data_IF_376916306282
#
_entry.id   IF_376916306282
#
_cell.length_a   1.000
_cell.length_b   1.000
_cell.length_c   1.000
_cell.angle_alpha   90.00
_cell.angle_beta   90.00
_cell.angle_gamma   90.00
#
_symmetry.space_group_name_H-M   'P 1'
#
loop_
_entity.id
_entity.type
_entity.pdbx_description
1 polymer ?
#
# COMPACT_ATOMS: atom_id res chain seq x y z
N UNK A 1 -26.67 17.50 -14.94
CA UNK A 1 -25.12 17.72 -13.78
C UNK A 1 -23.98 16.91 -14.40
N UNK A 2 -23.50 17.79 -14.40
CA UNK A 2 -22.29 16.98 -14.96
C UNK A 2 -21.67 16.11 -13.80
N UNK A 3 -20.87 15.14 -14.18
CA UNK A 3 -20.33 13.84 -13.24
C UNK A 3 -19.49 14.84 -12.40
N UNK A 4 -19.03 15.45 -12.92
CA UNK A 4 -17.61 16.17 -12.30
C UNK A 4 -18.02 16.73 -10.77
N UNK A 5 -19.49 17.23 -11.21
CA UNK A 5 -19.66 18.38 -10.00
C UNK A 5 -19.78 17.31 -8.54
N UNK A 6 -20.69 15.84 -8.70
CA UNK A 6 -20.39 15.02 -7.89
C UNK A 6 -19.00 14.91 -7.16
N UNK A 7 -17.95 15.02 -8.13
CA UNK A 7 -17.08 14.44 -7.47
C UNK A 7 -16.17 15.64 -6.70
N UNK A 8 -16.50 16.83 -6.98
CA UNK A 8 -16.29 18.19 -6.30
C UNK A 8 -17.18 18.11 -4.66
N UNK A 9 -18.11 17.52 -4.79
CA UNK A 9 -19.01 17.28 -3.30
C UNK A 9 -18.30 15.91 -2.55
N UNK A 10 -17.71 15.22 -3.43
CA UNK A 10 -17.14 13.95 -3.03
C UNK A 10 -15.66 14.53 -2.02
N UNK A 11 -14.90 15.21 -2.86
CA UNK A 11 -13.26 15.66 -2.33
C UNK A 11 -13.99 16.82 -0.95
N UNK A 12 -15.00 17.50 -1.34
CA UNK A 12 -15.18 18.47 -0.04
C UNK A 12 -15.85 17.68 1.23
N UNK A 13 -16.23 16.55 0.85
CA UNK A 13 -16.80 15.47 2.23
C UNK A 13 -15.52 14.81 2.73
N UNK A 14 -14.21 13.97 1.95
CA UNK A 14 -13.40 13.17 2.45
C UNK A 14 -12.87 14.49 3.07
N UNK A 15 -12.08 15.65 2.60
CA UNK A 15 -11.63 17.00 3.49
C UNK A 15 -12.06 17.26 4.69
N UNK A 16 -13.49 16.76 5.08
CA UNK A 16 -14.04 16.85 6.37
C UNK A 16 -14.04 16.02 7.63
N UNK A 17 -13.59 14.56 7.16
CA UNK A 17 -13.53 13.59 7.87
C UNK A 17 -12.07 13.58 8.43
N UNK A 18 -11.81 13.10 9.76
CA UNK A 18 -10.78 12.83 10.34
C UNK A 18 -9.38 11.75 9.28
N UNK A 19 -8.31 11.70 10.18
CA UNK A 19 -7.38 10.72 9.36
C UNK A 19 -7.86 9.24 9.42
N UNK A 20 -8.56 8.83 10.61
CA UNK A 20 -9.30 7.61 10.86
C UNK A 20 -10.37 7.40 9.77
N UNK A 21 -11.05 8.17 9.78
CA UNK A 21 -12.45 8.23 9.10
C UNK A 21 -11.58 8.04 7.41
N UNK A 22 -11.08 8.80 7.13
CA UNK A 22 -10.00 8.75 5.36
C UNK A 22 -9.93 7.00 5.64
N UNK A 23 -8.82 6.90 6.31
CA UNK A 23 -8.33 5.66 6.38
C UNK A 23 -9.36 4.65 6.40
N UNK A 24 -10.29 4.72 7.21
CA UNK A 24 -11.69 3.85 6.75
C UNK A 24 -12.36 3.57 5.70
N UNK A 25 -12.48 4.90 4.93
CA UNK A 25 -13.30 4.96 3.60
C UNK A 25 -12.21 4.55 2.81
N UNK A 26 -11.38 5.26 2.44
CA UNK A 26 -10.53 4.40 1.57
C UNK A 26 -10.23 3.04 1.96
N UNK A 27 -10.23 2.32 3.21
CA UNK A 27 -9.74 1.03 3.07
C UNK A 27 -10.51 0.37 1.72
N UNK A 28 -11.85 0.58 1.50
CA UNK A 28 -12.74 -0.37 0.65
C UNK A 28 -12.59 0.17 -0.91
N UNK A 29 -12.47 1.36 -1.13
CA UNK A 29 -11.51 1.75 -2.22
C UNK A 29 -10.74 1.21 -2.65
N UNK A 30 -9.61 0.92 -1.58
CA UNK A 30 -7.85 0.17 -2.05
C UNK A 30 -8.21 -1.20 -2.69
N UNK A 31 -8.82 -1.97 -1.53
CA UNK A 31 -9.38 -3.19 -1.33
C UNK A 31 -9.85 -3.68 -3.33
N UNK A 32 -10.92 -2.85 -3.15
CA UNK A 32 -11.60 -3.05 -5.01
C UNK A 32 -10.89 -2.67 -6.07
N UNK A 33 -9.91 -1.33 -5.74
CA UNK A 33 -8.87 -1.10 -6.65
C UNK A 33 -7.80 -2.54 -6.64
N UNK A 34 -7.28 -2.76 -5.96
CA UNK A 34 -5.92 -3.63 -6.25
C UNK A 34 -6.45 -5.19 -6.27
N UNK A 35 -7.84 -5.41 -6.28
CA UNK A 35 -8.57 -7.12 -6.43
C UNK A 35 -8.29 -6.82 -7.61
N UNK A 36 -9.38 -5.65 -8.44
CA UNK A 36 -9.00 -5.70 -9.69
C UNK A 36 -8.25 -5.81 -11.25
N UNK A 37 -7.02 -5.61 -10.62
CA UNK A 37 -5.74 -6.14 -11.03
C UNK A 37 -4.29 -6.49 -10.49
N UNK A 38 -3.89 -5.02 -9.81
CA UNK A 38 -2.81 -5.12 -9.00
C UNK A 38 -1.94 -6.27 -8.17
N UNK A 39 -2.98 -7.10 -7.72
CA UNK A 39 -3.08 -8.08 -6.48
C UNK A 39 -2.61 -9.21 -7.30
N UNK A 40 -2.60 -9.57 -8.62
CA UNK A 40 -2.35 -11.00 -8.78
C UNK A 40 -0.95 -10.92 -9.83
N UNK A 41 -0.83 -9.90 -10.01
CA UNK A 41 0.92 -9.49 -10.37
C UNK A 41 1.66 -9.38 -8.72
N UNK A 42 1.11 -8.95 -7.48
CA UNK A 42 2.16 -8.70 -6.67
C UNK A 42 2.32 -10.32 -6.00
N UNK A 43 0.87 -11.07 -6.20
CA UNK A 43 0.86 -12.83 -5.75
C UNK A 43 2.15 -13.62 -6.46
N UNK A 44 2.16 -13.41 -8.01
CA UNK A 44 3.20 -13.70 -8.47
C UNK A 44 4.89 -13.62 -7.88
N UNK A 45 4.70 -12.43 -8.38
CA UNK A 45 6.23 -11.35 -7.61
C UNK A 45 6.69 -12.01 -6.33
N UNK A 46 5.52 -12.23 -4.95
CA UNK A 46 5.77 -13.10 -4.16
C UNK A 46 6.10 -14.38 -4.03
N UNK A 47 5.28 -15.32 -4.96
CA UNK A 47 5.93 -16.46 -5.48
C UNK A 47 7.15 -17.00 -5.95
N UNK A 48 7.04 -15.87 -6.78
CA UNK A 48 9.04 -16.00 -7.36
C UNK A 48 9.49 -15.70 -6.46
N UNK A 49 9.76 -14.75 -5.22
CA UNK A 49 10.43 -14.25 -4.27
C UNK A 49 10.44 -15.60 -3.16
N UNK A 50 9.44 -16.08 -3.43
CA UNK A 50 8.87 -17.88 -1.95
C UNK A 50 8.60 -16.74 -0.81
N UNK A 51 8.25 -15.96 -0.84
CA UNK A 51 8.03 -15.17 0.40
C UNK A 51 8.51 -14.19 1.29
N UNK A 52 9.92 -14.13 0.62
CA UNK A 52 10.83 -13.21 1.13
C UNK A 52 10.59 -11.73 0.65
N UNK A 53 10.81 -10.83 1.89
CA UNK A 53 10.60 -9.43 1.51
C UNK A 53 11.47 -9.04 0.57
N UNK A 54 12.79 -9.03 1.03
CA UNK A 54 13.88 -8.48 0.23
C UNK A 54 13.78 -8.55 -0.88
N UNK A 55 13.88 -9.87 -1.43
CA UNK A 55 14.05 -10.65 -2.82
C UNK A 55 12.40 -9.53 -3.35
N UNK A 56 11.35 -9.75 -2.87
CA UNK A 56 10.17 -9.16 -3.50
C UNK A 56 10.33 -7.72 -3.90
N UNK A 57 10.87 -6.80 -2.72
CA UNK A 57 11.17 -5.59 -3.13
C UNK A 57 12.41 -5.36 -3.90
N UNK A 58 13.58 -6.08 -4.68
CA UNK A 58 14.10 -6.10 -4.77
C UNK A 58 13.57 -6.47 -6.16
N UNK A 59 13.20 -7.36 -6.61
CA UNK A 59 12.31 -7.78 -8.07
C UNK A 59 11.44 -6.94 -8.46
N UNK A 60 10.83 -6.10 -7.53
CA UNK A 60 9.76 -5.19 -7.81
C UNK A 60 10.11 -4.21 -8.61
N UNK A 61 11.75 -4.05 -8.86
CA UNK A 61 11.98 -2.74 -9.87
C UNK A 61 12.20 -3.44 -11.09
N UNK A 62 11.71 -4.38 -11.53
CA UNK A 62 11.55 -5.11 -12.82
C UNK A 62 10.41 -4.84 -13.54
N UNK A 63 9.28 -4.26 -12.38
CA UNK A 63 7.50 -3.81 -12.76
C UNK A 63 8.18 -2.42 -13.58
N UNK A 64 6.90 -2.24 -14.24
CA UNK A 64 7.03 -0.93 -15.17
C UNK A 64 6.04 0.24 -14.39
N UNK A 65 6.96 1.49 -13.97
CA UNK A 65 6.49 2.54 -13.46
C UNK A 65 6.65 2.20 -11.90
N UNK A 66 7.25 0.90 -10.89
CA UNK A 66 7.39 0.70 -9.74
C UNK A 66 9.22 0.99 -9.58
N UNK A 67 9.62 1.07 -8.30
CA UNK A 67 10.46 0.93 -7.61
C UNK A 67 10.42 0.67 -5.79
N UNK A 68 11.29 -0.63 -5.88
CA UNK A 68 11.05 -1.19 -4.76
C UNK A 68 12.82 -0.84 -4.26
N UNK A 69 12.72 -0.72 -2.72
CA UNK A 69 14.36 -0.35 -2.24
C UNK A 69 13.92 -1.15 -0.64
N UNK A 70 15.11 -1.88 -0.46
CA UNK A 70 15.54 -2.12 1.25
C UNK A 70 16.04 -1.47 1.78
N UNK A 71 15.32 -1.18 2.98
CA UNK A 71 16.25 0.27 3.73
C UNK A 71 16.91 -0.41 4.81
N UNK A 72 16.13 -1.36 5.38
CA UNK A 72 16.61 -2.27 6.59
C UNK A 72 16.52 -3.78 6.42
N UNK A 73 17.37 -4.70 5.61
CA UNK A 73 17.01 -6.16 5.12
C UNK A 73 15.75 -6.86 6.72
N UNK A 74 14.85 -7.03 6.01
CA UNK A 74 13.65 -7.83 6.97
C UNK A 74 12.62 -6.79 7.51
N UNK A 75 13.11 -5.66 7.61
CA UNK A 75 12.56 -4.63 8.77
C UNK A 75 11.73 -3.12 7.81
N UNK A 76 12.53 -2.64 7.25
CA UNK A 76 12.43 -1.23 6.13
C UNK A 76 12.63 -1.39 4.98
N UNK A 77 11.20 -0.70 4.19
CA UNK A 77 11.10 -1.03 2.92
C UNK A 77 10.44 0.91 2.06
N UNK A 78 11.24 0.80 0.99
CA UNK A 78 10.22 1.56 -0.07
C UNK A 78 9.37 1.38 -0.86
N UNK A 79 8.59 1.73 -1.37
CA UNK A 79 7.82 1.30 -2.63
C UNK A 79 7.38 2.73 -3.18
N UNK A 80 8.05 3.08 -4.46
CA UNK A 80 7.51 4.46 -5.31
C UNK A 80 7.13 3.89 -6.23
N UNK A 81 6.10 4.75 -6.48
CA UNK A 81 4.74 4.69 -7.56
C UNK A 81 5.39 6.12 -8.64
N UNK A 82 6.30 5.46 -9.86
CA UNK A 82 6.94 7.30 -10.51
C UNK A 82 5.69 7.32 -11.75
N UNK A 83 4.31 7.08 -11.49
CA UNK A 83 2.97 7.71 -12.17
C UNK A 83 2.13 7.48 -11.22
N UNK A 84 0.98 8.63 -11.50
CA UNK A 84 -0.49 7.61 -10.69
C UNK A 84 -1.35 6.96 -12.07
N UNK A 85 -1.49 6.32 -11.63
CA UNK A 85 -2.41 5.33 -12.27
C UNK A 85 -3.36 5.16 -11.83
N UNK A 86 -4.45 6.56 -10.59
CA UNK A 86 -5.81 6.07 -10.57
C UNK A 86 -6.79 6.73 -11.86
N UNK A 87 -7.35 5.80 -11.78
CA UNK A 87 -8.47 6.60 -13.19
C UNK A 87 -9.23 7.80 -12.58
N UNK A 88 -9.54 7.81 -11.45
CA UNK A 88 -10.44 9.12 -11.03
C UNK A 88 -9.53 10.32 -11.27
N UNK A 89 -8.02 10.19 -11.23
CA UNK A 89 -6.75 11.39 -11.69
C UNK A 89 -7.16 11.55 -12.78
N UNK A 90 -6.86 10.27 -13.90
CA UNK A 90 -6.63 9.97 -15.09
C UNK A 90 -8.03 10.87 -16.01
N UNK A 91 -8.75 10.59 -15.21
CA UNK A 91 -10.03 11.31 -16.08
C UNK A 91 -10.86 12.65 -15.68
N UNK A 92 -9.38 13.10 -14.77
CA UNK A 92 -9.80 14.85 -14.07
C UNK A 92 -10.87 14.41 -12.95
N UNK A 93 -11.43 13.41 -12.70
CA UNK A 93 -12.41 13.80 -11.50
C UNK A 93 -11.98 13.65 -10.00
N UNK A 94 -11.16 13.15 -9.52
CA UNK A 94 -10.71 14.13 -8.10
C UNK A 94 -9.54 14.13 -8.65
N UNK A 95 -8.55 15.35 -8.13
CA UNK A 95 -7.30 16.09 -8.03
C UNK A 95 -6.68 16.08 -6.46
N UNK A 96 -7.57 16.06 -5.59
CA UNK A 96 -7.04 16.57 -4.33
C UNK A 96 -5.71 15.48 -3.99
N UNK A 97 -5.05 15.44 -2.98
CA UNK A 97 -3.50 14.40 -2.04
C UNK A 97 -4.50 13.91 -1.56
N UNK A 98 -5.32 13.67 -1.31
CA UNK A 98 -6.19 13.09 -0.22
C UNK A 98 -7.27 11.92 -0.60
N UNK A 99 -7.02 11.77 -1.82
CA UNK A 99 -7.03 10.65 -2.86
C UNK A 99 -5.90 9.30 -2.57
N UNK A 100 -4.67 9.85 -2.50
CA UNK A 100 -3.62 9.16 -2.16
C UNK A 100 -3.72 8.05 -0.30
N UNK A 101 -4.52 8.63 -0.13
CA UNK A 101 -5.15 7.50 1.17
C UNK A 101 -5.40 6.42 0.28
N UNK A 102 -6.24 6.32 -0.88
CA UNK A 102 -6.69 4.68 -1.03
C UNK A 102 -5.32 4.37 -1.72
N UNK A 103 -4.28 4.98 -2.26
CA UNK A 103 -3.24 4.31 -2.64
C UNK A 103 -2.24 3.55 -1.48
N UNK A 104 -2.11 4.18 -0.35
CA UNK A 104 -1.89 3.96 0.95
C UNK A 104 -2.36 2.87 1.49
N UNK A 105 -3.72 2.57 1.60
CA UNK A 105 -4.71 1.94 2.12
C UNK A 105 -4.59 0.09 1.11
N UNK A 106 -4.28 0.56 -0.25
CA UNK A 106 -4.27 -0.74 -1.16
C UNK A 106 -2.94 -1.69 -1.07
N UNK A 107 -1.98 -0.72 -0.93
CA UNK A 107 -0.37 -1.26 -0.25
C UNK A 107 -0.78 -2.05 0.99
N UNK A 108 -1.64 -1.66 1.78
CA UNK A 108 -1.70 -2.28 3.14
C UNK A 108 -2.71 -3.15 3.16
N UNK A 109 -3.35 -3.39 2.80
CA UNK A 109 -4.28 -4.66 1.86
C UNK A 109 -3.19 -5.33 1.05
N UNK A 110 -2.48 -5.16 0.11
CA UNK A 110 -1.72 -6.14 -0.45
C UNK A 110 -0.65 -7.09 0.25
N UNK A 111 0.21 -6.01 0.73
CA UNK A 111 0.68 -6.65 1.42
C UNK A 111 0.46 -7.37 3.22
N UNK A 112 -0.51 -7.53 3.69
CA UNK A 112 -1.75 -8.41 4.20
C UNK A 112 -2.01 -9.21 3.59
N UNK A 113 -2.48 -9.33 2.38
CA UNK A 113 -2.85 -10.46 1.51
C UNK A 113 -2.00 -11.42 1.25
N UNK A 114 -0.46 -10.61 1.21
CA UNK A 114 0.69 -11.71 0.90
C UNK A 114 1.25 -12.53 1.78
N UNK A 115 1.28 -11.45 3.03
CA UNK A 115 2.34 -12.17 4.75
C UNK A 115 1.21 -12.04 5.72
N UNK A 116 0.54 -12.89 5.75
CA UNK A 116 -1.00 -13.19 7.21
C UNK A 116 -0.83 -12.63 8.45
N UNK A 117 0.88 -13.36 8.66
CA UNK A 117 1.62 -13.43 9.64
C UNK A 117 2.18 -12.08 9.95
N UNK A 118 2.51 -10.98 9.16
CA UNK A 118 2.93 -9.40 9.47
C UNK A 118 2.00 -8.73 9.69
N UNK A 119 2.77 -7.88 10.79
CA UNK A 119 1.64 -6.51 10.59
C UNK A 119 2.90 -5.31 9.86
N UNK A 120 1.69 -4.40 9.58
CA UNK A 120 2.94 -3.22 8.51
C UNK A 120 2.28 -1.93 8.86
N UNK A 121 3.38 -1.09 9.00
CA UNK A 121 3.29 0.35 9.37
C UNK A 121 3.69 0.79 7.79
N UNK A 122 2.45 1.60 7.18
CA UNK A 122 2.43 1.96 5.45
C UNK A 122 2.63 3.33 6.23
N UNK A 123 3.65 4.53 5.41
CA UNK A 123 3.38 6.12 5.96
C UNK A 123 3.51 6.13 4.39
N UNK A 124 2.78 7.01 3.83
CA UNK A 124 2.57 7.64 2.56
C UNK A 124 3.81 9.37 2.96
N UNK A 125 4.74 9.26 2.31
CA UNK A 125 5.82 9.80 2.30
C UNK A 125 5.49 11.30 1.58
N UNK A 126 5.19 11.17 0.19
CA UNK A 126 4.80 11.75 -0.44
C UNK A 126 3.76 12.12 -1.75
N UNK A 127 3.63 12.54 -2.39
CA UNK A 127 2.36 11.75 -3.72
C UNK A 127 2.57 12.73 -4.88
N UNK A 128 2.63 12.71 -5.86
CA UNK A 128 2.29 13.19 -7.33
C UNK A 128 1.02 14.48 -6.86
N UNK A 129 0.20 13.97 -7.05
CA UNK A 129 -1.24 14.75 -6.23
C UNK A 129 -0.83 16.04 -5.38
N UNK A 130 0.25 15.64 -4.65
CA UNK A 130 0.91 16.02 -3.46
C UNK A 130 1.70 17.43 -4.25
N UNK A 131 2.08 17.44 -5.29
CA UNK A 131 3.25 18.27 -6.18
C UNK A 131 4.73 17.96 -6.06
N UNK A 132 4.87 16.06 -5.54
CA UNK A 132 6.11 15.14 -6.09
C UNK A 132 6.03 14.93 -7.21
N UNK A 133 7.04 14.23 -7.47
CA UNK A 133 7.80 14.10 -9.11
C UNK A 133 7.38 12.44 -8.96
N UNK A 134 7.15 11.51 -8.07
CA UNK A 134 6.42 10.51 -7.45
C UNK A 134 5.68 10.21 -6.10
N UNK A 135 5.52 8.81 -5.82
CA UNK A 135 4.84 8.65 -4.76
C UNK A 135 5.39 7.80 -3.82
N UNK A 136 6.06 8.16 -2.59
CA UNK A 136 6.72 7.31 -2.26
C UNK A 136 6.13 6.76 -0.83
N UNK A 137 5.92 5.50 -0.86
CA UNK A 137 5.16 4.97 0.54
C UNK A 137 6.42 4.28 1.59
N UNK A 138 6.82 4.52 2.66
CA UNK A 138 7.79 3.81 3.59
C UNK A 138 7.01 2.82 4.16
N UNK A 139 7.52 1.13 3.95
CA UNK A 139 6.73 0.35 5.03
C UNK A 139 7.72 -0.41 5.50
N UNK A 140 7.15 -0.49 7.07
CA UNK A 140 7.58 -1.11 7.80
C UNK A 140 6.81 -2.13 8.77
N UNK A 141 7.89 -3.47 8.63
CA UNK A 141 7.37 -4.43 9.20
C UNK A 141 7.30 -4.65 11.23
N UNK A 142 6.07 -4.64 11.75
CA UNK A 142 5.95 -4.53 12.97
C UNK A 142 6.01 -5.93 13.35
N UNK A 143 6.97 -6.56 14.58
CA UNK A 143 7.46 -7.48 15.22
C UNK A 143 6.25 -8.76 15.70
N UNK A 144 5.50 -9.25 14.85
CA UNK A 144 4.47 -9.92 15.22
C UNK A 144 4.85 -10.55 16.21
N UNK A 145 4.93 -10.92 17.71
CA UNK A 145 5.47 -11.74 18.55
C UNK A 145 6.06 -12.99 18.58
N UNK A 146 7.33 -12.60 18.17
CA UNK A 146 8.13 -14.00 18.29
C UNK A 146 8.30 -14.61 18.74
N UNK A 147 7.49 -14.47 20.26
CA UNK A 147 7.88 -15.74 21.45
C UNK A 147 6.18 -16.92 21.57
N UNK A 148 5.56 -17.11 20.45
CA UNK A 148 4.87 -18.24 20.66
C UNK A 148 5.68 -19.35 20.22
N UNK A 149 6.43 -19.80 19.65
CA UNK A 149 6.99 -20.64 19.24
C UNK A 149 7.86 -21.62 19.75
N UNK A 150 8.77 -21.13 20.71
CA UNK A 150 9.82 -21.65 21.35
C UNK A 150 10.02 -22.35 22.67
N UNK A 151 8.79 -22.24 23.02
CA UNK A 151 8.66 -22.76 24.38
C UNK A 151 7.41 -24.26 24.14
N UNK A 152 7.79 -24.74 23.48
CA UNK A 152 7.35 -26.11 23.53
C UNK A 152 8.07 -27.44 23.30
N UNK A 153 9.74 -27.11 23.42
CA UNK A 153 10.86 -27.69 23.39
C UNK A 153 11.64 -28.51 24.52
N UNK A 154 10.52 -27.62 25.73
CA UNK A 154 11.49 -27.97 26.69
C UNK A 154 10.58 -28.57 27.94
N UNK A 155 9.74 -30.08 28.04
CA UNK A 155 9.72 -30.86 29.20
C UNK A 155 9.35 -32.06 28.74
N UNK A 156 10.69 -32.68 28.99
CA UNK A 156 11.08 -33.64 29.15
C UNK A 156 12.35 -34.44 29.99
N UNK A 157 11.31 -34.47 31.00
CA UNK A 157 11.96 -34.94 31.92
C UNK A 157 11.41 -35.16 34.03
#
# INVERSE_FOLDING_TARGET
MEISNWFKGFEKGIARLSPEEQSAFFSECGKNCVNGGTLSVYKKLYEDAKGDMDVFFQMANDLPGVKGEVVEEGHVYRLIFLKCTCELCKKGYVTTPLLCECSRQSVIYSLRSLWKDRNFTVTLCHSILGGGTDCEMRIEVNEANRYKYDIKTIHHR
#
